data_IF_179823199921
#
_entry.id   IF_179823199921
#
_cell.length_a   1.000
_cell.length_b   1.000
_cell.length_c   1.000
_cell.angle_alpha   90.00
_cell.angle_beta   90.00
_cell.angle_gamma   90.00
#
_symmetry.space_group_name_H-M   'P 1'
#
loop_
_entity.id
_entity.type
_entity.pdbx_description
1 polymer ?
#
# COMPACT_ATOMS: atom_id res chain seq x y z
N UNK A 1 -0.25 4.83 -20.54
CA UNK A 1 0.42 6.33 -20.63
C UNK A 1 -0.32 7.46 -19.54
N UNK A 2 0.91 7.70 -18.55
CA UNK A 2 0.28 9.02 -17.46
C UNK A 2 1.73 9.16 -16.79
N UNK A 3 1.73 10.28 -17.13
CA UNK A 3 2.99 11.48 -16.40
C UNK A 3 2.46 11.81 -15.32
N UNK A 4 2.74 11.16 -14.01
CA UNK A 4 2.82 12.06 -12.71
C UNK A 4 4.16 13.02 -12.06
N UNK A 5 4.30 13.82 -12.23
CA UNK A 5 5.38 15.10 -11.92
C UNK A 5 5.44 15.06 -10.68
N UNK A 6 5.66 14.69 -9.31
CA UNK A 6 6.13 15.56 -8.13
C UNK A 6 7.49 15.59 -8.29
N UNK A 7 7.53 17.04 -8.61
CA UNK A 7 8.83 17.75 -8.11
C UNK A 7 8.65 18.24 -6.70
N UNK A 8 8.94 17.57 -5.43
CA UNK A 8 8.57 18.23 -4.45
C UNK A 8 9.96 17.05 -3.32
N UNK A 9 11.20 18.01 -2.83
CA UNK A 9 12.11 17.49 -2.28
C UNK A 9 11.42 17.30 -0.95
N UNK A 10 10.82 16.84 -0.58
CA UNK A 10 10.16 16.37 1.26
C UNK A 10 10.29 15.20 1.30
N UNK A 11 10.57 14.85 2.66
CA UNK A 11 10.47 13.31 2.87
C UNK A 11 9.40 12.95 2.96
N UNK A 12 8.67 11.84 2.29
CA UNK A 12 7.45 10.99 2.19
C UNK A 12 7.60 9.54 2.17
N UNK A 13 6.50 9.13 2.36
CA UNK A 13 6.50 7.55 2.73
C UNK A 13 4.76 7.13 1.14
N UNK A 14 5.51 6.22 0.91
CA UNK A 14 4.87 5.26 -0.74
C UNK A 14 4.54 4.31 0.10
N UNK A 15 2.83 4.02 0.27
CA UNK A 15 2.49 2.78 0.06
C UNK A 15 1.95 1.63 -1.04
N UNK A 16 2.75 1.32 -1.85
CA UNK A 16 2.64 0.86 -3.19
C UNK A 16 1.71 -1.13 -3.01
N UNK A 17 1.04 -0.84 -3.77
CA UNK A 17 0.35 -2.33 -3.60
C UNK A 17 0.77 -3.01 -5.03
N UNK A 18 0.94 -4.21 -4.84
CA UNK A 18 1.52 -5.04 -6.20
C UNK A 18 1.06 -6.82 -5.85
N UNK A 19 0.88 -7.22 -7.08
CA UNK A 19 0.98 -9.13 -6.78
C UNK A 19 2.53 -9.36 -7.08
N UNK A 20 2.35 -10.90 -7.34
CA UNK A 20 3.40 -11.66 -7.29
C UNK A 20 4.19 -11.33 -8.91
N UNK A 21 3.12 -11.34 -9.72
CA UNK A 21 3.51 -11.12 -11.20
C UNK A 21 4.34 -10.01 -11.10
N UNK A 22 4.60 -8.74 -10.44
CA UNK A 22 4.47 -7.13 -10.83
C UNK A 22 6.23 -6.59 -9.58
N UNK A 23 5.92 -7.78 -8.83
CA UNK A 23 6.66 -7.74 -7.49
C UNK A 23 7.90 -6.37 -7.50
N UNK A 24 8.92 -7.19 -8.63
CA UNK A 24 9.89 -6.50 -8.78
C UNK A 24 9.81 -5.25 -9.59
N UNK A 25 8.63 -5.52 -10.45
CA UNK A 25 8.70 -4.08 -11.78
C UNK A 25 8.20 -2.57 -11.20
N UNK A 26 7.28 -3.18 -9.71
CA UNK A 26 6.66 -2.49 -9.22
C UNK A 26 7.86 -1.92 -8.39
N UNK A 27 8.95 -2.30 -7.66
CA UNK A 27 9.16 -1.81 -6.65
C UNK A 27 10.81 -0.97 -7.39
N UNK A 28 11.34 -1.93 -8.41
CA UNK A 28 11.63 -0.66 -9.32
C UNK A 28 11.66 0.31 -10.39
N UNK A 29 10.20 0.32 -10.01
CA UNK A 29 9.57 1.17 -10.63
C UNK A 29 9.79 2.80 -9.69
N UNK A 30 9.14 2.26 -8.06
CA UNK A 30 9.26 3.50 -7.42
C UNK A 30 10.91 3.55 -6.96
N UNK A 31 11.83 2.76 -7.06
CA UNK A 31 12.82 3.24 -6.89
C UNK A 31 13.69 4.02 -7.58
N UNK A 32 13.38 4.19 -9.03
CA UNK A 32 13.63 5.11 -10.36
C UNK A 32 13.34 6.31 -9.61
N UNK A 33 12.21 6.62 -9.11
CA UNK A 33 11.86 7.80 -8.49
C UNK A 33 12.52 8.20 -7.43
N UNK A 34 13.38 7.75 -6.73
CA UNK A 34 14.29 7.72 -5.40
C UNK A 34 13.66 7.18 -4.36
N UNK A 35 12.71 6.61 -4.06
CA UNK A 35 12.39 5.75 -3.01
C UNK A 35 13.23 4.75 -2.65
N UNK A 36 13.29 4.64 -1.40
CA UNK A 36 14.14 3.22 -0.86
C UNK A 36 13.08 1.92 -0.40
N UNK A 37 13.01 0.92 -0.24
CA UNK A 37 12.48 0.05 0.35
C UNK A 37 12.46 -0.05 2.05
N UNK A 38 11.68 0.13 2.83
CA UNK A 38 11.76 -0.06 4.29
C UNK A 38 11.19 -1.53 4.32
N UNK A 39 10.17 -1.42 4.04
CA UNK A 39 9.40 -2.92 4.31
C UNK A 39 8.56 -3.53 3.50
N UNK A 40 8.24 -4.88 3.08
CA UNK A 40 7.10 -5.69 2.49
C UNK A 40 6.19 -6.71 3.59
N UNK A 41 4.83 -5.74 3.38
CA UNK A 41 3.50 -6.05 3.95
C UNK A 41 2.75 -7.34 3.05
N UNK A 42 2.33 -7.99 3.73
CA UNK A 42 1.59 -9.18 3.05
C UNK A 42 -0.17 -8.97 3.63
N UNK A 43 -1.00 -9.05 3.07
CA UNK A 43 -2.43 -8.72 2.85
C UNK A 43 -2.59 -10.56 2.51
N UNK A 44 -2.98 -11.57 3.20
CA UNK A 44 -3.85 -12.79 3.71
C UNK A 44 -5.17 -12.59 2.78
N UNK A 45 -5.35 -12.99 1.64
CA UNK A 45 -6.82 -12.60 1.62
C UNK A 45 -7.88 -13.34 1.71
N UNK A 46 -7.09 -14.27 2.96
CA UNK A 46 -8.75 -15.36 3.38
C UNK A 46 -9.45 -15.80 2.34
N UNK A 47 -9.10 -16.61 1.53
CA UNK A 47 -10.32 -17.18 -0.01
C UNK A 47 -10.63 -18.29 0.45
N UNK A 48 -11.72 -18.54 0.03
CA UNK A 48 -12.15 -19.83 -0.32
C UNK A 48 -11.88 -20.54 -1.40
N UNK A 49 -11.93 -22.38 -0.96
CA UNK A 49 -11.23 -22.98 -2.43
C UNK A 49 -11.66 -22.73 -3.66
N UNK A 50 -11.12 -21.89 -4.89
CA UNK A 50 -11.46 -22.54 -6.10
C UNK A 50 -10.42 -23.65 -7.07
N UNK A 51 -11.07 -23.99 -8.34
CA UNK A 51 -9.90 -24.10 -9.03
C UNK A 51 -8.86 -23.42 -9.32
N UNK A 52 -7.41 -23.92 -9.64
CA UNK A 52 -6.19 -23.32 -9.41
C UNK A 52 -5.60 -24.59 -10.72
N UNK A 53 -4.56 -24.02 -11.70
CA UNK A 53 -4.08 -25.06 -12.55
C UNK A 53 -2.48 -25.38 -11.59
N UNK A 54 -2.26 -24.54 -10.46
CA UNK A 54 -0.50 -24.98 -10.20
C UNK A 54 -0.31 -24.55 -8.89
N UNK A 55 -0.95 -23.46 -8.75
CA UNK A 55 -1.31 -23.01 -7.22
C UNK A 55 -1.51 -21.36 -7.04
N UNK A 56 -2.52 -21.39 -6.00
CA UNK A 56 -3.39 -20.13 -6.06
C UNK A 56 -2.71 -19.08 -5.03
N UNK A 57 -2.52 -17.51 -6.04
CA UNK A 57 -2.26 -16.89 -4.84
C UNK A 57 -2.85 -16.23 -4.00
N UNK A 58 -2.60 -16.45 -2.62
CA UNK A 58 -3.35 -16.14 -1.38
C UNK A 58 -3.38 -14.74 -0.98
N UNK A 59 -2.34 -14.22 -1.28
CA UNK A 59 -1.95 -12.76 -0.82
C UNK A 59 -1.79 -11.75 -2.25
N UNK A 60 -1.41 -10.23 -1.48
CA UNK A 60 -0.82 -9.06 -2.31
C UNK A 60 -0.10 -8.67 -1.37
N UNK A 61 0.83 -8.03 -2.12
CA UNK A 61 2.17 -7.49 -1.16
C UNK A 61 1.46 -5.72 -1.13
N UNK A 62 2.18 -5.20 -0.21
CA UNK A 62 1.66 -4.01 0.35
C UNK A 62 3.18 -3.54 0.32
N UNK A 63 4.18 -3.14 -0.36
CA UNK A 63 5.66 -2.21 -0.18
C UNK A 63 5.19 -1.06 0.45
N UNK A 64 5.99 -1.14 1.61
CA UNK A 64 6.30 0.18 2.67
C UNK A 64 7.83 1.01 1.71
N UNK A 65 7.34 2.17 1.62
CA UNK A 65 8.81 2.70 0.68
C UNK A 65 8.52 4.18 1.45
N UNK A 66 10.06 4.99 1.34
CA UNK A 66 10.38 5.99 1.53
C UNK A 66 11.29 6.61 0.86
N UNK A 67 10.59 8.54 0.07
CA UNK A 67 11.99 9.44 -0.44
C UNK A 67 12.15 10.07 1.01
N UNK A 68 13.88 10.00 0.66
CA UNK A 68 14.40 10.93 1.45
C UNK A 68 14.80 10.08 2.57
N UNK A 69 14.37 10.99 4.08
CA UNK A 69 14.21 9.81 5.29
C UNK A 69 13.02 9.38 5.87
N UNK A 70 13.06 8.27 6.48
CA UNK A 70 12.30 7.61 6.48
C UNK A 70 11.40 8.48 7.98
N UNK A 71 9.74 8.46 7.42
CA UNK A 71 9.23 9.99 8.84
C UNK A 71 8.92 8.78 9.64
N UNK A 72 8.86 9.48 10.66
CA UNK A 72 9.06 8.74 12.35
C UNK A 72 7.11 8.42 12.32
N UNK A 73 7.16 6.91 12.25
CA UNK A 73 5.21 7.05 12.69
C UNK A 73 5.48 7.18 14.19
N UNK A 74 4.02 7.22 14.78
CA UNK A 74 3.70 7.48 16.07
C UNK A 74 4.11 6.48 17.28
N UNK A 75 5.03 7.01 18.27
CA UNK A 75 5.67 6.66 19.37
C UNK A 75 4.98 5.48 19.74
N UNK A 76 3.63 5.33 19.88
CA UNK A 76 2.66 4.43 20.45
C UNK A 76 1.85 3.49 19.74
N UNK A 77 2.52 3.37 18.40
CA UNK A 77 2.23 2.61 17.42
C UNK A 77 3.59 1.58 17.21
N UNK A 78 4.54 2.29 17.52
CA UNK A 78 5.93 1.48 17.16
C UNK A 78 5.66 -0.42 17.60
N UNK A 79 5.94 -1.31 16.98
CA UNK A 79 5.87 -2.29 16.69
C UNK A 79 4.40 -2.89 17.15
N UNK A 80 3.27 -2.50 17.12
CA UNK A 80 1.91 -3.23 17.37
C UNK A 80 1.59 -3.56 16.27
N UNK A 81 1.84 -3.39 15.13
CA UNK A 81 1.39 -3.93 13.08
C UNK A 81 2.48 -5.10 13.10
N UNK A 82 1.69 -6.15 12.69
CA UNK A 82 2.79 -7.34 12.31
C UNK A 82 3.04 -7.24 10.33
N UNK A 83 3.89 -7.46 9.96
CA UNK A 83 4.10 -6.85 8.56
C UNK A 83 3.09 -8.15 7.71
N UNK A 84 2.49 -9.06 8.00
CA UNK A 84 1.50 -10.31 7.43
C UNK A 84 0.04 -9.29 8.72
N UNK A 85 -1.24 -9.15 7.56
CA UNK A 85 -2.55 -9.12 8.27
C UNK A 85 -3.08 -10.17 7.58
N UNK A 86 -4.63 -10.07 7.76
CA UNK A 86 -5.50 -11.20 7.01
C UNK A 86 -6.67 -10.75 7.33
N UNK A 87 -7.70 -10.15 6.15
CA UNK A 87 -8.71 -9.87 6.17
C UNK A 87 -9.65 -10.54 4.75
N UNK A 88 -10.55 -10.80 5.17
CA UNK A 88 -11.11 -11.09 3.66
C UNK A 88 -11.50 -10.71 2.95
N UNK A 89 -11.38 -10.84 1.13
CA UNK A 89 -11.99 -10.26 0.28
C UNK A 89 -13.10 -10.37 0.14
N UNK A 90 -13.95 -8.83 -0.10
CA UNK A 90 -15.16 -8.73 0.08
C UNK A 90 -15.48 -7.81 -1.26
N UNK A 91 -14.83 -7.22 -2.45
CA UNK A 91 -15.09 -7.24 -3.42
C UNK A 91 -13.69 -7.25 -4.69
N UNK A 92 -13.98 -7.44 -5.74
CA UNK A 92 -13.20 -7.55 -6.82
C UNK A 92 -12.14 -6.02 -6.31
N UNK A 93 -10.82 -6.60 -6.71
CA UNK A 93 -9.68 -5.14 -6.33
C UNK A 93 -9.73 -4.37 -5.53
N UNK A 94 -10.86 -4.62 -4.37
CA UNK A 94 -11.11 -4.03 -3.16
C UNK A 94 -9.88 -4.22 -2.17
N UNK A 95 -9.00 -3.38 -1.79
CA UNK A 95 -7.93 -3.45 -0.84
C UNK A 95 -8.90 -3.65 0.59
N UNK A 96 -8.05 -4.34 1.65
CA UNK A 96 -8.34 -4.19 2.82
C UNK A 96 -8.63 -3.17 3.67
N UNK A 97 -9.43 -2.80 4.48
CA UNK A 97 -9.91 -2.02 5.77
C UNK A 97 -8.56 -2.15 6.47
N UNK A 98 -8.11 -3.12 6.79
CA UNK A 98 -6.99 -3.33 7.77
C UNK A 98 -5.46 -2.22 7.33
N UNK A 99 -5.31 -2.36 6.40
CA UNK A 99 -4.52 -1.70 5.99
C UNK A 99 -4.54 0.15 5.98
N UNK A 100 -5.71 0.73 5.55
CA UNK A 100 -5.84 2.01 5.51
C UNK A 100 -5.99 2.20 7.19
N UNK A 101 -6.07 1.32 8.65
CA UNK A 101 -6.04 1.15 9.72
C UNK A 101 -4.45 1.69 10.35
N UNK A 102 -4.03 0.70 10.03
CA UNK A 102 -2.48 0.85 9.88
C UNK A 102 -1.43 1.93 9.59
N UNK A 103 -2.20 2.31 7.96
CA UNK A 103 -1.56 3.80 7.64
C UNK A 103 -2.09 4.66 8.56
N UNK A 104 -2.92 4.87 8.79
CA UNK A 104 -3.57 6.01 9.49
C UNK A 104 -3.04 5.61 11.30
N UNK A 105 -2.66 4.53 12.10
CA UNK A 105 -2.40 4.79 12.98
C UNK A 105 -0.83 4.88 13.09
N UNK A 106 -0.21 4.92 11.92
CA UNK A 106 1.37 5.19 11.95
C UNK A 106 1.62 6.59 11.67
N UNK A 107 0.64 6.94 11.17
CA UNK A 107 0.31 8.54 10.42
C UNK A 107 -0.30 9.31 10.52
N UNK A 108 -1.11 9.55 12.15
CA UNK A 108 -2.03 10.05 12.40
C UNK A 108 -2.50 11.61 11.71
N UNK A 109 -1.27 12.33 12.21
CA UNK A 109 -1.46 13.56 11.68
C UNK A 109 -0.36 13.88 9.98
N UNK A 110 -0.21 13.18 9.25
CA UNK A 110 0.32 13.11 7.58
C UNK A 110 -0.83 13.30 7.19
N UNK A 111 -1.31 14.32 5.99
CA UNK A 111 -1.64 14.40 4.96
C UNK A 111 -1.07 13.28 4.25
N UNK A 112 -2.31 12.69 3.43
CA UNK A 112 -2.84 10.95 2.74
C UNK A 112 -3.25 11.31 1.75
N UNK A 113 -2.83 10.58 0.72
CA UNK A 113 -3.53 10.68 -0.81
C UNK A 113 -3.54 9.12 -1.54
N UNK A 114 -4.33 9.32 -2.02
CA UNK A 114 -4.67 7.94 -2.57
C UNK A 114 -5.08 7.88 -4.07
N UNK A 115 -3.89 7.30 -5.19
CA UNK A 115 -4.18 7.04 -6.23
C UNK A 115 -4.90 5.72 -6.75
N UNK A 116 -5.80 5.93 -7.50
CA UNK A 116 -6.40 5.20 -8.31
C UNK A 116 -7.77 4.49 -7.04
N UNK A 117 -8.39 5.64 -6.32
CA UNK A 117 -8.83 5.16 -5.43
C UNK A 117 -10.16 5.08 -5.91
N UNK A 118 -11.38 4.33 -5.80
CA UNK A 118 -12.77 4.11 -5.82
C UNK A 118 -13.92 4.35 -5.40
N UNK A 119 -13.47 5.25 -3.88
CA UNK A 119 -14.12 5.63 -2.96
C UNK A 119 -13.71 7.25 -2.62
N UNK A 120 -14.13 7.87 -1.78
CA UNK A 120 -13.77 8.49 -1.16
C UNK A 120 -13.61 8.37 0.75
N UNK A 121 -12.26 8.60 1.23
CA UNK A 121 -12.25 8.55 2.38
C UNK A 121 -12.09 9.32 3.32
N UNK A 122 -12.80 9.67 4.85
CA UNK A 122 -12.54 11.01 5.45
C UNK A 122 -10.75 11.05 5.71
N UNK A 123 -10.63 11.81 5.53
CA UNK A 123 -8.92 12.20 6.11
C UNK A 123 -7.52 12.21 5.11
N UNK A 124 -8.10 11.58 3.65
CA UNK A 124 -7.75 11.05 2.51
C UNK A 124 -8.00 12.13 1.06
N UNK A 125 -7.06 12.61 0.77
CA UNK A 125 -7.33 13.15 -0.54
C UNK A 125 -6.92 11.95 -1.63
N UNK A 126 -7.94 11.99 -2.56
CA UNK A 126 -8.33 11.12 -3.48
C UNK A 126 -8.15 11.62 -5.05
N UNK A 127 -7.57 10.33 -5.75
CA UNK A 127 -7.75 10.82 -7.59
C UNK A 127 -7.57 9.11 -8.56
N UNK A 128 -8.68 9.23 -8.95
CA UNK A 128 -9.47 7.95 -9.66
C UNK A 128 -10.30 8.52 -10.43
N UNK A 129 -10.40 7.72 -11.47
CA UNK A 129 -11.40 7.66 -12.53
C UNK A 129 -12.61 7.06 -11.81
N UNK A 130 -13.12 6.31 -11.16
CA UNK A 130 -14.20 6.27 -10.60
C UNK A 130 -14.95 7.01 -8.79
N UNK A 131 -14.18 7.97 -8.60
CA UNK A 131 -14.23 8.71 -7.48
C UNK A 131 -14.82 10.35 -7.92
#
# INVERSE_FOLDING_TARGET
MGKAFWLGKEDNVLFLWTIDKYLFEAQSMAEKYGYKLHARMIWNKVTGIPAAFTIRFGHEYLLYMYHGELLPVAKEQRGKWHSVFTEQVKRHSQKPEIAYQLIESLYPDAEKFEMFARNKREGWDVWGNEV
#
